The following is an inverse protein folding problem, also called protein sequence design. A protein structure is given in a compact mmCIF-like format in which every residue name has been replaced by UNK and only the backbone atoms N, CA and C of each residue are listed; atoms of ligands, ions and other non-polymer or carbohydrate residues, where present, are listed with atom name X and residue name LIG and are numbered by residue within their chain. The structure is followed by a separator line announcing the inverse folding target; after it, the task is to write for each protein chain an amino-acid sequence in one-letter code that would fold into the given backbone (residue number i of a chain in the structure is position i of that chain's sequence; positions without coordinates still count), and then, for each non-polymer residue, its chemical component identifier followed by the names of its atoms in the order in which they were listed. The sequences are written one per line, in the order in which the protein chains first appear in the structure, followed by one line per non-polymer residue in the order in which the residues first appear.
data_IF_291409894484
#
_entry.id   IF_291409894484
#
_cell.length_a   1.000
_cell.length_b   1.000
_cell.length_c   1.000
_cell.angle_alpha   90.00
_cell.angle_beta   90.00
_cell.angle_gamma   90.00
#
_symmetry.space_group_name_H-M   'P 1'
#
loop_
_entity.id
_entity.type
_entity.pdbx_description
1 polymer ?
#
# COMPACT_ATOMS: atom_id res chain seq x y z
N UNK A 1 20.01 19.37 1.35
CA UNK A 1 19.71 19.06 2.55
C UNK A 1 18.57 17.84 2.16
N UNK A 2 17.84 16.72 2.47
CA UNK A 2 16.88 15.87 2.54
C UNK A 2 16.19 16.45 3.41
N UNK A 3 14.87 16.91 2.95
CA UNK A 3 13.64 17.30 3.27
C UNK A 3 13.11 15.94 3.95
N UNK A 4 12.35 16.07 5.36
CA UNK A 4 11.45 14.79 5.91
C UNK A 4 10.64 15.31 4.89
N UNK A 5 9.46 13.67 4.57
CA UNK A 5 8.30 13.65 3.57
C UNK A 5 7.04 14.56 4.01
N UNK A 6 7.31 14.06 5.58
CA UNK A 6 6.66 14.92 6.52
C UNK A 6 6.53 16.68 6.26
N UNK A 7 7.87 16.79 6.21
CA UNK A 7 7.53 18.27 5.83
C UNK A 7 7.93 18.99 4.65
N UNK A 8 7.81 18.37 3.77
CA UNK A 8 7.12 18.22 1.98
C UNK A 8 6.26 18.83 2.21
N UNK A 9 6.35 20.15 1.17
CA UNK A 9 5.58 20.33 0.74
C UNK A 9 4.48 19.93 -0.57
N UNK A 10 3.14 20.43 -1.43
CA UNK A 10 2.68 19.54 -2.47
C UNK A 10 3.58 19.57 -3.26
N UNK A 11 4.43 21.03 -3.81
CA UNK A 11 5.12 21.15 -4.73
C UNK A 11 6.45 20.31 -4.47
N UNK A 12 6.81 20.52 -3.71
CA UNK A 12 8.03 19.86 -3.36
C UNK A 12 8.20 18.17 -3.46
N UNK A 13 6.77 17.91 -3.35
CA UNK A 13 6.87 16.28 -3.57
C UNK A 13 6.51 16.08 -4.98
N UNK A 14 5.63 16.84 -5.44
CA UNK A 14 5.36 16.34 -6.91
C UNK A 14 6.58 16.88 -7.79
N UNK A 15 7.75 17.24 -7.88
CA UNK A 15 9.08 17.44 -8.05
C UNK A 15 9.94 16.00 -8.07
N UNK A 16 9.83 15.64 -6.84
CA UNK A 16 10.57 14.23 -6.57
C UNK A 16 10.27 12.94 -7.02
N UNK A 17 11.47 12.61 -8.03
CA UNK A 17 11.48 11.25 -8.49
C UNK A 17 11.47 9.87 -7.30
N UNK A 18 11.74 8.36 -7.87
CA UNK A 18 12.11 7.45 -6.61
C UNK A 18 12.60 7.90 -5.40
N UNK A 19 13.95 8.04 -5.97
CA UNK A 19 14.80 8.00 -5.00
C UNK A 19 14.74 9.10 -4.03
N UNK A 20 14.44 10.05 -4.26
CA UNK A 20 13.72 11.44 -3.71
C UNK A 20 12.87 10.98 -2.66
N UNK A 21 11.99 10.45 -2.89
CA UNK A 21 10.42 10.42 -2.19
C UNK A 21 10.91 9.11 -1.03
N UNK A 22 11.77 7.95 -1.33
CA UNK A 22 12.28 7.07 -1.01
C UNK A 22 13.27 7.36 0.18
N UNK A 23 14.08 8.29 -0.22
CA UNK A 23 14.97 9.17 1.03
C UNK A 23 14.17 10.11 1.91
N UNK A 24 13.55 10.97 1.31
CA UNK A 24 12.93 11.53 2.64
C UNK A 24 11.72 10.80 3.08
N UNK A 25 11.36 9.27 3.20
CA UNK A 25 10.22 8.59 3.98
C UNK A 25 11.44 8.67 4.91
N UNK A 26 12.58 7.84 4.50
CA UNK A 26 13.54 7.13 5.34
C UNK A 26 14.37 8.33 6.40
N UNK A 27 13.68 9.48 5.66
CA UNK A 27 14.78 10.44 6.89
C UNK A 27 13.53 10.86 7.73
N UNK A 28 11.94 10.69 7.44
CA UNK A 28 11.20 10.70 8.49
C UNK A 28 10.87 9.93 9.84
N UNK A 29 12.03 9.20 9.57
CA UNK A 29 12.17 7.98 11.11
C UNK A 29 10.92 7.15 11.41
N UNK A 30 10.35 7.25 10.80
CA UNK A 30 9.08 5.89 10.94
C UNK A 30 7.70 6.98 11.31
N UNK A 31 7.54 8.08 10.63
CA UNK A 31 6.59 9.00 10.98
C UNK A 31 5.45 8.71 9.96
N UNK A 32 5.69 8.54 8.80
CA UNK A 32 5.05 8.65 7.15
C UNK A 32 3.71 7.35 7.68
N UNK A 33 2.64 7.67 7.39
CA UNK A 33 1.18 7.27 7.41
C UNK A 33 0.75 7.11 5.60
N UNK A 34 0.29 5.55 5.89
CA UNK A 34 -0.47 5.53 4.21
C UNK A 34 -1.57 5.00 4.73
N UNK A 35 -2.66 6.03 3.96
CA UNK A 35 -3.78 5.16 3.96
C UNK A 35 -4.18 4.71 2.91
N UNK A 36 -5.19 3.40 3.12
CA UNK A 36 -5.67 2.91 1.80
C UNK A 36 -7.49 3.49 1.51
N UNK A 37 -7.58 3.14 0.51
CA UNK A 37 -8.84 4.47 0.12
C UNK A 37 -9.60 3.32 -1.29
N UNK A 38 -10.91 2.93 -1.23
CA UNK A 38 -11.21 2.30 -2.66
C UNK A 38 -12.08 3.36 -3.18
N UNK A 39 -11.83 3.84 -4.67
CA UNK A 39 -12.37 5.26 -5.56
C UNK A 39 -13.64 5.00 -5.74
N UNK A 40 -14.04 3.09 -6.19
CA UNK A 40 -15.23 3.01 -6.51
C UNK A 40 -16.60 3.21 -6.01
N UNK A 41 -16.44 3.26 -4.71
CA UNK A 41 -17.19 3.21 -3.23
C UNK A 41 -17.90 4.84 -3.40
N UNK A 42 -19.39 4.80 -2.81
CA UNK A 42 -19.57 6.36 -2.52
C UNK A 42 -18.65 6.82 -1.38
N UNK A 43 -17.80 8.13 -1.77
CA UNK A 43 -16.69 8.75 -0.42
C UNK A 43 -18.18 8.80 0.81
N UNK A 44 -17.31 8.47 1.71
CA UNK A 44 -18.09 9.42 3.22
C UNK A 44 -18.66 10.89 3.18
N UNK A 45 -17.98 11.35 2.64
CA UNK A 45 -18.14 13.02 2.28
C UNK A 45 -19.12 13.54 0.67
N UNK A 46 -19.65 12.03 0.21
CA UNK A 46 -20.24 12.23 -0.84
C UNK A 46 -19.84 12.74 -1.89
N UNK A 47 -19.67 14.17 -2.03
CA UNK A 47 -18.98 15.06 -2.95
C UNK A 47 -17.56 15.16 -2.84
N UNK A 48 -17.19 15.12 -2.22
CA UNK A 48 -15.51 15.20 -1.90
C UNK A 48 -14.64 13.71 -1.82
N UNK A 49 -13.64 13.11 -2.49
CA UNK A 49 -13.11 11.91 -2.03
C UNK A 49 -12.87 11.52 -1.30
N UNK A 50 -12.74 10.25 -0.89
CA UNK A 50 -11.99 9.93 0.33
C UNK A 50 -10.34 10.15 0.33
N UNK A 51 -9.93 9.91 -0.61
CA UNK A 51 -8.63 10.39 -0.79
C UNK A 51 -7.97 11.58 0.01
N UNK A 52 -9.07 12.99 -0.54
CA UNK A 52 -8.59 14.22 0.26
C UNK A 52 -9.32 14.32 1.65
N UNK A 53 -10.31 13.35 2.16
CA UNK A 53 -10.63 13.24 3.32
C UNK A 53 -9.73 12.63 4.27
N UNK A 54 -9.25 11.65 3.83
CA UNK A 54 -7.77 10.76 4.79
C UNK A 54 -6.67 11.55 4.39
N UNK A 55 -6.37 12.27 3.68
CA UNK A 55 -4.98 13.50 3.69
C UNK A 55 -5.49 14.69 4.75
N UNK A 56 -6.71 14.96 5.05
CA UNK A 56 -7.15 16.31 6.02
C UNK A 56 -7.24 15.63 7.45
N UNK A 57 -6.74 14.49 7.41
CA UNK A 57 -7.13 13.45 8.86
C UNK A 57 -5.33 13.21 9.35
N UNK A 58 -4.51 13.83 8.08
CA UNK A 58 -2.78 13.39 8.72
C UNK A 58 -2.60 12.06 7.33
N UNK A 59 -3.17 11.76 6.82
CA UNK A 59 -2.35 10.59 5.71
C UNK A 59 -1.46 11.24 4.79
N UNK A 60 -0.05 10.83 4.45
CA UNK A 60 0.97 11.41 4.35
C UNK A 60 1.08 10.71 2.86
N UNK A 61 0.46 9.45 2.53
CA UNK A 61 0.35 8.22 1.42
C UNK A 61 -1.18 7.65 1.07
N UNK A 62 -1.67 7.99 -0.26
CA UNK A 62 -2.89 8.06 -0.63
C UNK A 62 -2.76 6.74 -1.07
N UNK A 63 -3.27 5.24 -0.63
CA UNK A 63 -3.01 4.02 -1.37
C UNK A 63 -4.33 3.64 -2.31
N UNK A 64 -4.84 3.75 -3.24
CA UNK A 64 -5.75 3.30 -4.04
C UNK A 64 -5.96 2.29 -4.30
N UNK A 65 -7.08 1.50 -3.43
CA UNK A 65 -7.28 -0.60 -3.90
C UNK A 65 -8.12 -0.58 -4.92
N UNK A 66 -8.38 -1.44 -5.42
CA UNK A 66 -9.09 -2.10 -6.45
C UNK A 66 -9.58 -0.81 -7.56
N UNK A 67 -8.20 -0.10 -7.92
CA UNK A 67 -8.05 0.73 -9.14
C UNK A 67 -7.32 0.16 -10.43
N UNK A 68 -8.17 0.32 -11.54
CA UNK A 68 -8.15 -0.38 -12.46
C UNK A 68 -7.27 0.71 -13.54
N UNK A 69 -6.54 0.28 -14.07
CA UNK A 69 -5.29 0.95 -14.95
C UNK A 69 -6.15 1.64 -16.21
N UNK A 70 -7.17 0.77 -16.66
CA UNK A 70 -7.70 1.03 -17.99
C UNK A 70 -8.57 1.50 -17.83
N UNK A 71 -9.63 1.53 -16.43
CA UNK A 71 -11.14 2.01 -16.19
C UNK A 71 -10.66 2.86 -14.84
N UNK A 72 -10.32 3.72 -15.04
CA UNK A 72 -9.62 4.60 -12.95
C UNK A 72 -11.07 5.37 -12.93
N UNK A 73 -11.94 4.98 -11.91
CA UNK A 73 -12.88 5.67 -11.13
C UNK A 73 -12.94 5.78 -10.01
N UNK A 74 -12.72 8.00 -9.57
CA UNK A 74 -12.64 7.96 -8.21
C UNK A 74 -14.05 8.60 -7.87
N UNK A 75 -14.92 8.06 -7.48
CA UNK A 75 -15.94 9.01 -7.10
C UNK A 75 -16.18 10.36 -6.34
N UNK A 76 -16.43 11.23 -6.71
CA UNK A 76 -16.30 12.51 -6.28
C UNK A 76 -15.33 13.49 -6.71
N UNK A 77 -14.04 12.57 -7.69
CA UNK A 77 -13.12 13.16 -8.22
C UNK A 77 -13.90 13.99 -9.27
N UNK A 78 -13.07 15.50 -9.73
CA UNK A 78 -13.32 16.20 -10.79
C UNK A 78 -13.41 15.48 -12.23
N UNK A 79 -14.51 15.92 -13.18
CA UNK A 79 -14.27 14.99 -14.77
C UNK A 79 -12.94 15.58 -14.95
N UNK A 80 -11.95 14.13 -15.17
CA UNK A 80 -10.63 14.78 -16.08
C UNK A 80 -10.70 13.08 -16.76
N UNK A 81 -9.56 13.55 -18.11
CA UNK A 81 -8.90 12.17 -18.60
C UNK A 81 -9.03 11.29 -18.15
N UNK A 82 -8.85 9.68 -18.50
CA UNK A 82 -8.83 8.62 -17.77
C UNK A 82 -7.29 8.85 -17.36
N UNK A 83 -6.26 8.97 -18.03
CA UNK A 83 -5.09 9.31 -17.83
C UNK A 83 -4.46 10.21 -16.64
N UNK A 84 -5.53 11.03 -16.58
CA UNK A 84 -5.04 12.34 -15.76
C UNK A 84 -5.67 12.15 -14.28
N UNK A 85 -6.23 10.58 -14.05
CA UNK A 85 -6.97 10.76 -12.69
C UNK A 85 -5.90 10.60 -11.85
N UNK A 86 -5.13 10.27 -11.71
CA UNK A 86 -3.99 10.09 -10.64
C UNK A 86 -3.21 11.42 -10.35
N UNK A 87 -3.13 12.23 -11.56
CA UNK A 87 -2.54 13.74 -11.51
C UNK A 87 -3.69 14.63 -10.72
N UNK A 88 -5.12 14.14 -11.14
CA UNK A 88 -6.05 15.15 -9.94
C UNK A 88 -5.99 14.52 -8.82
N UNK A 89 -6.07 13.76 -8.46
CA UNK A 89 -5.54 12.94 -7.07
C UNK A 89 -4.25 13.70 -6.24
N UNK A 90 -3.62 13.89 -6.61
CA UNK A 90 -2.19 14.56 -6.63
C UNK A 90 -2.21 15.76 -6.44
N UNK A 91 -2.86 16.39 -7.25
CA UNK A 91 -2.97 18.00 -7.25
C UNK A 91 -4.25 18.05 -6.06
N UNK A 92 -5.18 17.44 -5.85
CA UNK A 92 -6.06 17.79 -4.65
C UNK A 92 -5.55 17.27 -3.08
N UNK A 93 -4.42 16.51 -3.04
CA UNK A 93 -4.32 16.20 -1.71
C UNK A 93 -2.74 16.74 -1.41
N UNK A 94 -2.09 17.05 -2.56
CA UNK A 94 -0.63 17.20 -2.39
C UNK A 94 0.41 15.91 -1.86
N UNK A 95 -0.02 15.24 -2.20
CA UNK A 95 0.19 13.53 -1.74
C UNK A 95 0.96 12.98 -2.68
N UNK A 96 1.77 11.52 -2.44
CA UNK A 96 2.58 10.84 -3.50
C UNK A 96 1.08 9.76 -3.16
N UNK A 97 1.07 9.03 -4.38
CA UNK A 97 -0.09 8.31 -4.71
C UNK A 97 0.65 6.88 -5.23
N UNK A 98 -0.04 5.54 -3.90
CA UNK A 98 -0.04 4.16 -4.26
C UNK A 98 -1.42 3.50 -5.14
N UNK A 99 -0.96 2.66 -5.81
CA UNK A 99 -1.92 1.52 -6.07
C UNK A 99 -1.78 0.34 -5.95
N UNK A 100 -2.41 -0.71 -5.72
CA UNK A 100 -2.52 -2.34 -5.86
C UNK A 100 -2.32 -2.87 -7.04
N UNK A 101 -1.41 -3.73 -7.37
CA UNK A 101 -1.72 -4.30 -8.00
C UNK A 101 -1.92 -5.98 -8.18
N UNK A 102 -2.91 -6.80 -8.55
CA UNK A 102 -2.60 -8.57 -8.41
C UNK A 102 -1.81 -9.12 -8.68
N UNK A 103 -0.78 -9.62 -8.00
CA UNK A 103 0.13 -10.76 -9.25
C UNK A 103 -0.93 -12.19 -9.35
N UNK A 104 -2.03 -12.13 -9.99
CA UNK A 104 -2.98 -13.69 -9.26
C UNK A 104 -2.40 -13.74 -10.77
N UNK A 105 -3.05 -15.03 -10.97
CA UNK A 105 -2.85 -16.60 -12.32
C UNK A 105 -4.55 -16.27 -12.56
N UNK A 106 -4.89 -16.43 -13.69
CA UNK A 106 -6.13 -15.97 -14.38
C UNK A 106 -7.02 -17.26 -13.72
N UNK A 107 -8.28 -16.50 -13.10
CA UNK A 107 -9.44 -17.41 -12.33
C UNK A 107 -10.22 -17.28 -13.46
N UNK A 108 -11.06 -17.95 -14.75
CA UNK A 108 -12.11 -17.63 -15.22
C UNK A 108 -13.08 -18.12 -14.10
N UNK A 109 -13.42 -16.88 -12.87
CA UNK A 109 -14.71 -17.32 -12.23
C UNK A 109 -16.27 -16.48 -12.27
N UNK A 110 -16.75 -17.03 -12.90
CA UNK A 110 -17.92 -15.84 -13.70
C UNK A 110 -18.28 -15.52 -13.15
N UNK A 111 -18.42 -15.13 -11.51
CA UNK A 111 -18.89 -14.58 -10.99
C UNK A 111 -18.27 -12.61 -10.55
N UNK A 112 -19.65 -11.82 -11.62
CA UNK A 112 -18.92 -10.19 -11.63
C UNK A 112 -19.41 -9.53 -10.19
N UNK A 113 -18.58 -9.42 -9.22
CA UNK A 113 -18.52 -8.74 -8.26
C UNK A 113 -17.47 -7.47 -8.51
N UNK A 114 -17.61 -6.44 -7.26
CA UNK A 114 -17.05 -4.92 -7.07
C UNK A 114 -15.48 -5.92 -6.68
N UNK A 115 -15.48 -6.97 -5.99
CA UNK A 115 -13.81 -7.52 -5.47
C UNK A 115 -13.45 -8.37 -6.90
N UNK A 116 -14.32 -8.39 -8.09
CA UNK A 116 -13.50 -9.09 -9.70
C UNK A 116 -12.75 -8.57 -9.66
N UNK A 117 -11.38 -9.39 -10.13
CA UNK A 117 -10.00 -8.93 -10.69
C UNK A 117 -10.24 -8.79 -12.25
N UNK A 118 -10.29 -7.54 -12.46
CA UNK A 118 -10.09 -6.90 -13.91
C UNK A 118 -8.71 -6.75 -13.90
N UNK A 119 -8.84 -7.10 -15.61
CA UNK A 119 -7.41 -7.29 -16.30
C UNK A 119 -6.81 -6.12 -15.54
N UNK A 120 -7.30 -4.76 -15.96
CA UNK A 120 -6.40 -3.53 -15.46
C UNK A 120 -5.69 -3.13 -14.38
N UNK A 121 -6.41 -4.21 -13.16
CA UNK A 121 -6.03 -4.76 -12.00
C UNK A 121 -4.97 -5.54 -11.63
N UNK A 122 -4.59 -6.18 -12.83
CA UNK A 122 -3.31 -6.96 -12.77
C UNK A 122 -1.92 -6.76 -13.10
N UNK A 123 -1.00 -7.74 -12.12
CA UNK A 123 0.32 -7.22 -11.98
C UNK A 123 1.15 -7.26 -13.25
N UNK A 124 0.66 -6.80 -14.23
CA UNK A 124 1.67 -6.93 -15.39
C UNK A 124 2.55 -5.67 -15.90
N UNK A 125 3.57 -5.88 -16.72
CA UNK A 125 4.29 -4.89 -17.02
C UNK A 125 3.69 -4.06 -17.90
N UNK A 126 2.57 -4.07 -18.75
CA UNK A 126 1.76 -3.15 -19.27
C UNK A 126 0.83 -2.50 -18.61
N UNK A 127 0.46 -2.65 -17.10
CA UNK A 127 -0.50 -2.36 -16.53
C UNK A 127 0.37 -1.35 -15.52
N UNK A 128 1.59 -1.94 -15.27
CA UNK A 128 2.81 -1.04 -14.47
C UNK A 128 3.17 -0.29 -15.40
N UNK A 129 3.75 0.09 -16.71
CA UNK A 129 3.51 0.92 -17.61
C UNK A 129 2.67 2.02 -17.68
N UNK A 130 1.30 1.90 -17.82
CA UNK A 130 0.36 2.46 -17.56
C UNK A 130 0.11 3.27 -16.25
N UNK A 131 0.22 2.27 -15.13
CA UNK A 131 0.24 3.60 -14.28
C UNK A 131 1.70 4.21 -13.70
N UNK A 132 2.80 3.83 -14.45
CA UNK A 132 3.65 5.14 -14.16
C UNK A 132 3.72 5.82 -15.52
N UNK A 133 3.13 6.23 -16.10
CA UNK A 133 2.59 7.19 -17.23
C UNK A 133 1.75 7.96 -16.44
N UNK A 134 0.92 7.19 -15.85
CA UNK A 134 -0.56 8.07 -15.41
C UNK A 134 -0.04 8.65 -14.00
N UNK A 135 1.19 9.02 -13.53
CA UNK A 135 1.94 9.36 -12.45
C UNK A 135 2.02 8.74 -11.37
N UNK A 136 1.35 7.07 -11.12
CA UNK A 136 1.17 6.75 -9.72
C UNK A 136 3.17 6.46 -9.38
N UNK A 137 3.72 7.00 -8.15
CA UNK A 137 4.58 6.89 -7.46
C UNK A 137 5.24 5.39 -7.01
N UNK A 138 3.95 4.68 -6.24
CA UNK A 138 4.17 3.58 -5.96
C UNK A 138 3.36 2.41 -6.34
N UNK A 139 3.51 1.02 -6.65
CA UNK A 139 3.00 -0.01 -6.77
C UNK A 139 3.45 -0.86 -5.79
N UNK A 140 1.78 -1.37 -5.10
CA UNK A 140 1.71 -2.19 -4.21
C UNK A 140 1.74 -3.52 -4.69
N UNK A 141 2.36 -4.49 -4.31
CA UNK A 141 1.60 -5.84 -4.72
C UNK A 141 2.20 -6.70 -3.33
N UNK A 142 0.68 -7.10 -3.16
CA UNK A 142 0.24 -7.91 -2.09
C UNK A 142 -0.52 -9.48 -2.34
N UNK A 143 -0.33 -10.10 -1.49
CA UNK A 143 -0.50 -11.84 -1.99
C UNK A 143 -2.11 -11.52 -1.37
N UNK A 144 -2.91 -12.37 -1.78
CA UNK A 144 -4.51 -12.60 -1.64
C UNK A 144 -4.67 -14.16 -1.41
N UNK A 145 -4.66 -15.16 -0.73
CA UNK A 145 -4.35 -16.76 -0.93
C UNK A 145 -5.73 -17.22 -1.67
N UNK A 146 -6.19 -16.31 -1.40
CA UNK A 146 -8.30 -16.67 -1.50
C UNK A 146 -8.15 -16.85 -3.07
N UNK A 147 -7.59 -15.93 -3.64
CA UNK A 147 -7.37 -15.62 -5.37
C UNK A 147 -6.39 -16.30 -5.89
N UNK A 148 -5.14 -16.95 -5.13
CA UNK A 148 -4.27 -17.94 -5.44
C UNK A 148 -3.04 -17.46 -5.81
N UNK A 149 -2.81 -15.90 -5.16
CA UNK A 149 -1.53 -15.42 -4.77
C UNK A 149 -0.97 -15.50 -3.91
N UNK A 150 0.66 -16.73 -4.24
CA UNK A 150 1.33 -17.22 -3.46
C UNK A 150 2.48 -16.23 -3.65
N UNK A 151 3.56 -16.68 -2.90
CA UNK A 151 4.91 -15.61 -2.73
C UNK A 151 5.47 -16.11 -4.31
N UNK A 152 5.59 -16.92 -4.60
CA UNK A 152 5.84 -17.17 -5.99
C UNK A 152 5.56 -16.26 -7.13
N UNK A 153 4.15 -16.03 -7.24
CA UNK A 153 3.26 -15.29 -7.98
C UNK A 153 3.70 -13.82 -8.00
N UNK A 154 3.56 -13.43 -6.43
CA UNK A 154 4.35 -12.14 -6.20
C UNK A 154 6.22 -11.88 -6.63
N UNK A 155 6.55 -12.55 -6.09
CA UNK A 155 7.97 -12.60 -6.61
C UNK A 155 8.07 -12.50 -8.05
N UNK A 156 7.40 -13.47 -9.04
CA UNK A 156 7.43 -13.14 -10.13
C UNK A 156 7.32 -12.15 -10.84
N UNK A 157 5.84 -11.86 -10.26
CA UNK A 157 5.61 -10.21 -10.79
C UNK A 157 6.43 -9.13 -10.37
N UNK A 158 6.98 -9.15 -9.52
CA UNK A 158 7.83 -8.10 -8.78
C UNK A 158 9.08 -7.62 -9.41
N UNK A 159 9.60 -8.91 -9.79
CA UNK A 159 10.80 -9.11 -10.64
C UNK A 159 10.47 -8.34 -12.04
N UNK A 160 9.75 -9.34 -13.08
CA UNK A 160 8.76 -8.22 -13.69
C UNK A 160 8.85 -6.86 -13.70
N UNK A 161 8.37 -6.51 -13.04
CA UNK A 161 7.87 -5.03 -12.82
C UNK A 161 9.14 -4.46 -12.53
N UNK A 162 9.99 -4.84 -11.93
CA UNK A 162 11.70 -4.56 -11.39
C UNK A 162 12.55 -4.17 -12.37
N UNK A 163 12.22 -4.53 -13.29
CA UNK A 163 12.49 -5.26 -14.86
C UNK A 163 12.22 -3.27 -15.84
N UNK A 164 10.84 -3.25 -15.87
CA UNK A 164 10.25 -2.43 -16.61
C UNK A 164 9.89 -1.55 -16.23
N UNK A 165 9.69 -1.24 -14.74
CA UNK A 165 9.49 0.50 -13.97
C UNK A 165 9.87 0.60 -12.56
N UNK A 166 11.19 -0.16 -12.16
CA UNK A 166 11.85 -0.24 -11.30
C UNK A 166 12.59 1.18 -11.13
N UNK A 167 13.24 1.61 -11.83
CA UNK A 167 13.84 3.14 -12.36
C UNK A 167 12.77 4.61 -11.90
N UNK A 168 11.51 3.93 -11.98
CA UNK A 168 10.41 5.20 -11.80
C UNK A 168 9.67 5.29 -10.98
N UNK A 169 8.87 3.94 -10.86
CA UNK A 169 8.41 3.92 -9.49
C UNK A 169 8.60 3.16 -8.10
N UNK A 170 8.24 3.12 -7.43
CA UNK A 170 8.37 2.37 -5.89
C UNK A 170 8.03 1.33 -5.68
N UNK A 171 8.73 0.13 -6.00
CA UNK A 171 8.04 -1.71 -5.31
C UNK A 171 7.79 -1.85 -3.99
N UNK A 172 6.69 -1.73 -3.59
CA UNK A 172 6.12 -2.35 -2.65
C UNK A 172 5.53 -3.90 -2.22
N UNK A 173 5.99 -5.03 -1.81
CA UNK A 173 5.63 -6.42 -1.76
C UNK A 173 5.55 -7.00 -0.67
N UNK A 174 4.67 -7.57 -0.51
CA UNK A 174 4.99 -8.60 0.96
C UNK A 174 3.14 -8.97 1.00
N UNK A 175 3.04 -9.35 2.35
CA UNK A 175 1.59 -9.76 3.22
C UNK A 175 0.94 -8.78 3.81
N UNK A 176 -0.24 -8.98 3.73
CA UNK A 176 -1.40 -8.39 5.25
C UNK A 176 -1.70 -9.46 5.86
N UNK A 177 -2.35 -10.66 4.92
CA UNK A 177 -2.92 -12.01 6.19
C UNK A 177 -3.05 -12.66 5.48
N UNK A 178 -3.75 -14.00 6.00
CA UNK A 178 -3.26 -15.26 5.30
C UNK A 178 -4.90 -15.29 4.47
N UNK A 179 -5.68 -14.85 4.71
CA UNK A 179 -7.04 -14.95 3.89
C UNK A 179 -8.41 -16.25 4.55
N UNK A 180 -7.61 -16.62 5.40
CA UNK A 180 -8.03 -17.66 6.37
C UNK A 180 -7.55 -18.91 6.11
N UNK A 181 -6.76 -19.17 5.31
CA UNK A 181 -5.50 -20.45 5.25
C UNK A 181 -5.10 -20.90 6.40
N UNK A 182 -4.98 -21.37 7.03
CA UNK A 182 -4.75 -22.02 8.14
C UNK A 182 -3.08 -22.18 8.37
N UNK A 183 -2.41 -22.78 7.22
CA UNK A 183 -1.30 -23.13 6.82
C UNK A 183 -0.37 -22.13 6.65
N UNK A 184 -0.84 -20.79 6.40
CA UNK A 184 -0.29 -19.51 6.14
C UNK A 184 -0.26 -18.86 7.29
N UNK A 185 -0.85 -19.35 8.31
CA UNK A 185 -0.71 -18.40 9.44
C UNK A 185 -0.37 -17.91 10.53
N UNK A 186 0.37 -17.11 11.43
CA UNK A 186 1.34 -16.51 12.26
C UNK A 186 2.24 -16.12 11.65
N UNK A 187 3.60 -16.50 12.21
CA UNK A 187 4.69 -16.21 11.45
C UNK A 187 5.15 -16.91 10.11
N UNK A 188 4.38 -17.87 9.56
CA UNK A 188 4.56 -18.21 8.02
C UNK A 188 3.82 -17.13 7.31
N UNK A 189 3.08 -16.06 7.73
CA UNK A 189 2.26 -15.25 6.66
C UNK A 189 3.77 -14.59 5.83
N UNK A 190 4.59 -14.31 6.83
CA UNK A 190 5.87 -13.54 5.92
C UNK A 190 7.16 -14.07 7.10
N UNK A 191 8.04 -15.06 6.39
CA UNK A 191 8.96 -15.71 7.12
C UNK A 191 10.30 -14.50 6.27
N UNK A 192 11.72 -15.16 7.36
CA UNK A 192 12.86 -14.16 6.64
C UNK A 192 12.95 -14.49 5.54
N UNK A 193 13.19 -15.63 4.88
CA UNK A 193 13.60 -16.33 3.61
C UNK A 193 12.71 -15.25 2.12
N UNK A 194 10.88 -15.21 2.86
CA UNK A 194 10.22 -14.29 2.02
C UNK A 194 10.27 -13.28 1.77
N UNK A 195 10.33 -12.32 3.20
CA UNK A 195 11.27 -11.11 3.12
C UNK A 195 12.78 -10.76 2.00
N UNK A 196 13.02 -12.20 1.64
CA UNK A 196 15.19 -11.88 1.58
C UNK A 196 14.46 -11.72 0.03
N UNK A 197 14.22 -12.80 -0.43
CA UNK A 197 13.21 -13.13 -1.76
C UNK A 197 12.82 -11.74 -2.55
N UNK A 198 11.77 -11.28 -1.88
CA UNK A 198 10.78 -10.11 -2.43
C UNK A 198 12.10 -9.32 -2.68
N UNK A 199 12.55 -8.60 -1.82
CA UNK A 199 13.88 -7.66 -1.69
C UNK A 199 15.35 -8.03 -3.11
N UNK A 200 14.88 -9.30 -3.02
CA UNK A 200 16.43 -9.85 -3.88
C UNK A 200 15.55 -9.64 -5.68
N UNK A 201 14.14 -9.80 -5.31
CA UNK A 201 13.99 -9.64 -6.94
C UNK A 201 13.52 -7.88 -6.81
N UNK A 202 13.44 -7.07 -5.88
CA UNK A 202 13.41 -5.37 -6.67
C UNK A 202 12.08 -5.01 -5.39
N UNK A 203 12.21 -5.73 -4.54
CA UNK A 203 11.31 -4.08 -3.25
C UNK A 203 12.32 -3.60 -2.80
N UNK A 204 12.07 -2.00 -2.74
CA UNK A 204 12.03 -1.03 -2.12
C UNK A 204 11.52 -0.94 -0.63
N UNK A 205 10.37 -1.32 -0.61
CA UNK A 205 9.86 -1.74 0.54
C UNK A 205 9.12 -2.82 0.91
N UNK A 206 9.62 -3.73 1.36
CA UNK A 206 8.93 -4.35 2.45
C UNK A 206 7.48 -4.37 3.65
N UNK A 207 6.57 -4.74 2.93
CA UNK A 207 5.18 -4.88 3.13
C UNK A 207 5.08 -5.79 4.82
N UNK A 208 4.66 -5.96 5.71
CA UNK A 208 4.40 -7.05 6.67
C UNK A 208 3.49 -6.88 7.14
N UNK A 209 2.46 -7.60 8.21
CA UNK A 209 1.50 -7.51 9.15
C UNK A 209 1.91 -6.83 10.25
N UNK A 210 1.30 -5.22 10.62
CA UNK A 210 1.24 -4.96 12.41
C UNK A 210 1.05 -5.85 12.76
N UNK A 211 2.02 -6.22 13.94
CA UNK A 211 2.02 -6.41 15.25
C UNK A 211 0.31 -6.47 15.91
N UNK A 212 -0.74 -7.40 16.00
CA UNK A 212 -1.61 -7.23 16.85
C UNK A 212 -2.78 -7.61 15.76
N UNK A 213 -2.60 -7.68 14.56
CA UNK A 213 -3.54 -7.62 13.16
C UNK A 213 -4.03 -9.10 12.80
N UNK A 214 -3.00 -9.89 13.04
CA UNK A 214 -2.45 -11.28 12.40
C UNK A 214 -2.64 -12.52 13.75
N UNK A 215 -2.93 -13.67 13.85
CA UNK A 215 -2.70 -14.44 14.91
C UNK A 215 -1.56 -14.82 14.88
N UNK A 216 -0.36 -14.75 15.59
CA UNK A 216 0.79 -15.31 15.86
C UNK A 216 2.39 -14.31 15.20
N UNK A 217 1.95 -13.34 14.40
CA UNK A 217 2.76 -12.56 14.22
C UNK A 217 2.81 -11.18 15.12
N UNK A 218 4.04 -10.96 15.98
CA UNK A 218 4.61 -10.62 17.11
C UNK A 218 5.56 -9.52 16.57
N UNK A 219 5.74 -8.35 17.42
CA UNK A 219 6.70 -7.48 18.17
C UNK A 219 7.78 -7.77 17.31
N UNK A 220 8.08 -8.72 18.31
CA UNK A 220 9.40 -9.08 17.66
C UNK A 220 10.32 -9.47 16.14
N UNK A 221 8.94 -10.25 15.73
CA UNK A 221 9.50 -11.58 14.73
C UNK A 221 8.94 -10.13 13.63
N UNK A 222 8.39 -8.86 13.83
CA UNK A 222 8.12 -7.83 12.73
C UNK A 222 9.07 -6.71 12.90
N UNK A 223 10.11 -6.73 14.04
CA UNK A 223 11.18 -6.44 14.21
C UNK A 223 12.58 -6.98 13.29
N UNK A 224 12.32 -8.89 13.25
CA UNK A 224 13.52 -8.81 12.72
C UNK A 224 13.46 -8.97 11.23
N UNK A 225 12.48 -8.73 10.58
CA UNK A 225 12.29 -8.81 9.49
C UNK A 225 12.76 -7.48 9.23
N UNK A 226 11.97 -5.75 9.96
CA UNK A 226 12.47 -5.13 9.27
C UNK A 226 13.76 -4.74 9.65
N UNK A 227 14.71 -5.17 10.63
CA UNK A 227 16.32 -4.87 10.70
C UNK A 227 16.68 -5.90 9.42
N UNK A 228 16.57 -7.21 9.30
CA UNK A 228 16.74 -7.37 7.61
C UNK A 228 16.73 -7.10 6.54
N UNK A 229 15.66 -6.22 6.80
CA UNK A 229 15.20 -5.32 5.39
C UNK A 229 16.06 -3.98 5.29
N UNK A 230 16.45 -3.30 6.59
CA UNK A 230 17.09 -2.09 6.97
C UNK A 230 18.46 -2.28 6.38
N UNK A 231 19.30 -3.44 6.91
CA UNK A 231 20.48 -3.84 6.25
C UNK A 231 20.70 -3.96 5.02
N UNK A 232 19.49 -3.93 3.95
CA UNK A 232 19.60 -4.40 2.62
C UNK A 232 19.55 -3.00 1.97
N UNK A 233 19.09 -2.17 2.52
CA UNK A 233 18.56 -0.76 2.35
C UNK A 233 16.94 -0.34 1.60
N UNK A 234 16.60 -1.51 2.26
CA UNK A 234 15.01 -1.59 2.12
C UNK A 234 14.26 -1.36 3.00
N UNK A 235 12.80 0.12 2.91
CA UNK A 235 12.14 0.24 3.61
C UNK A 235 11.30 -0.82 3.84
N UNK A 236 10.42 -0.81 5.24
CA UNK A 236 9.32 -1.58 5.94
C UNK A 236 8.06 -0.80 6.06
N UNK A 237 6.74 -1.08 5.86
CA UNK A 237 5.44 -0.88 6.01
C UNK A 237 4.80 -1.61 6.71
N UNK A 238 4.25 -1.32 7.59
CA UNK A 238 3.78 -2.32 8.39
C UNK A 238 1.69 -2.24 7.92
N UNK A 239 1.02 -3.19 8.44
CA UNK A 239 0.05 -2.98 7.79
C UNK A 239 -0.89 -3.50 8.46
N UNK A 240 -2.13 -2.70 8.53
CA UNK A 240 -3.68 -2.89 9.28
C UNK A 240 -4.38 -3.14 8.08
N UNK A 241 -4.74 -4.65 7.92
CA UNK A 241 -5.70 -5.45 6.84
C UNK A 241 -6.71 -6.17 6.93
N UNK A 242 -6.92 -6.25 8.29
CA UNK A 242 -7.85 -7.22 9.17
C UNK A 242 -8.83 -6.93 9.74
N UNK A 243 -9.56 -5.49 9.58
CA UNK A 243 -10.90 -5.15 10.27
C UNK A 243 -10.28 -4.13 11.60
N UNK A 244 -8.94 -4.30 11.83
CA UNK A 244 -8.72 -3.59 13.12
C UNK A 244 -9.07 -2.11 12.76
N UNK A 245 -8.91 -1.28 11.71
CA UNK A 245 -9.53 0.07 10.77
C UNK A 245 -10.24 0.35 11.41
N UNK A 246 -11.55 -0.49 11.90
CA UNK A 246 -12.71 -0.29 12.49
C UNK A 246 -12.55 -0.52 14.14
N UNK A 247 -11.42 -0.75 14.57
CA UNK A 247 -11.68 -0.95 16.14
C UNK A 247 -11.58 0.50 16.40
N UNK A 248 -11.24 0.18 17.70
CA UNK A 248 -11.33 1.64 19.16
C UNK A 248 -10.06 2.35 18.59
N UNK A 249 -9.93 3.20 19.06
CA UNK A 249 -8.31 4.44 18.98
C UNK A 249 -7.57 3.84 20.09
N UNK A 250 -7.76 3.44 21.04
CA UNK A 250 -6.89 2.54 22.11
C UNK A 250 -5.91 1.25 21.59
N UNK A 251 -6.87 0.32 20.67
CA UNK A 251 -6.30 -0.56 19.69
C UNK A 251 -5.55 0.09 19.01
N UNK A 252 -5.98 0.78 17.78
CA UNK A 252 -5.29 1.17 16.66
C UNK A 252 -4.01 2.50 17.04
N UNK A 253 -3.75 2.58 18.87
CA UNK A 253 -3.04 3.34 19.32
C UNK A 253 -1.59 2.47 19.75
N UNK A 254 -2.34 1.41 20.21
CA UNK A 254 -1.37 0.05 20.55
C UNK A 254 -0.24 -0.21 19.40
N UNK A 255 -1.36 -0.69 18.40
CA UNK A 255 -0.69 -1.16 16.90
C UNK A 255 0.87 -0.29 16.91
N UNK A 256 -0.04 1.10 16.78
CA UNK A 256 1.24 2.15 16.17
C UNK A 256 2.15 2.02 16.58
N UNK A 257 2.38 1.87 18.09
CA UNK A 257 3.61 2.10 19.00
C UNK A 257 4.34 0.75 18.75
N UNK A 258 3.53 -0.46 18.64
CA UNK A 258 4.46 -2.10 18.18
C UNK A 258 4.98 -1.84 16.84
N UNK A 259 4.32 -1.20 16.42
CA UNK A 259 5.03 -0.89 14.97
C UNK A 259 6.20 0.06 14.54
N UNK A 260 6.40 1.09 15.27
CA UNK A 260 7.20 1.95 15.55
C UNK A 260 8.24 1.92 16.51
N UNK A 261 8.62 0.60 17.61
CA UNK A 261 9.60 0.07 18.44
C UNK A 261 9.89 -0.92 17.01
N UNK A 262 9.09 -1.46 16.45
CA UNK A 262 9.47 -2.47 15.76
C UNK A 262 10.45 -1.84 14.65
N UNK A 263 10.10 -1.08 14.13
CA UNK A 263 11.28 -0.34 13.47
C UNK A 263 10.79 0.30 11.82
N UNK A 264 9.27 0.36 11.57
CA UNK A 264 8.50 0.74 10.57
C UNK A 264 8.75 1.89 9.63
N UNK A 265 8.77 2.37 9.09
CA UNK A 265 9.19 3.36 8.31
C UNK A 265 7.97 3.80 7.67
N UNK A 266 7.08 3.03 7.09
CA UNK A 266 5.50 3.64 7.04
C UNK A 266 4.78 2.83 7.73
N UNK A 267 3.50 3.13 8.01
CA UNK A 267 2.47 2.89 8.85
C UNK A 267 1.24 2.99 7.89
N UNK A 268 0.60 1.95 7.65
CA UNK A 268 -0.47 1.39 6.81
C UNK A 268 -1.80 1.33 7.45
N UNK A 269 -2.64 1.89 7.16
CA UNK A 269 -4.31 1.53 7.83
C UNK A 269 -5.18 1.49 6.50
N UNK A 270 -5.63 0.00 6.68
CA UNK A 270 -6.57 -0.46 5.28
C UNK A 270 -8.13 0.61 5.32
N UNK A 271 -8.68 -0.26 4.10
CA UNK A 271 -9.49 0.91 3.84
C UNK A 271 -11.67 0.41 4.33
N UNK A 272 -10.85 -0.63 5.38
CA UNK A 272 -12.38 -0.81 5.87
C UNK A 272 -13.60 -1.60 4.69
N UNK A 273 -13.21 -1.95 3.66
CA UNK A 273 -13.91 -2.65 2.80
C UNK A 273 -15.07 -1.75 2.27
N UNK A 274 -15.99 -1.82 1.94
CA UNK A 274 -17.15 -1.42 1.72
C UNK A 274 -17.46 0.26 1.95
N UNK A 275 -16.69 0.65 3.34
CA UNK A 275 -16.86 2.04 3.34
C UNK A 275 -15.83 2.90 3.24
N UNK A 276 -14.38 2.30 2.45
CA UNK A 276 -13.64 2.65 1.23
C UNK A 276 -12.68 3.90 1.61
N UNK A 277 -12.48 3.64 3.05
CA UNK A 277 -11.53 3.91 4.13
C UNK A 277 -11.79 3.88 5.75
N UNK A 278 -10.69 3.79 6.05
CA UNK A 278 -10.13 3.30 7.74
C UNK A 278 -11.44 5.22 8.38
N UNK A 279 -12.24 4.09 9.86
CA UNK A 279 -12.70 5.62 10.63
C UNK A 279 -11.79 6.64 10.68
N UNK A 280 -12.19 7.73 10.49
CA UNK A 280 -11.43 8.98 10.74
C UNK A 280 -10.94 9.02 11.67
N UNK A 281 -11.41 9.04 13.26
CA UNK A 281 -10.89 8.83 14.87
C UNK A 281 -9.71 7.95 14.40
N UNK A 282 -9.84 6.77 13.72
CA UNK A 282 -8.72 5.55 13.93
C UNK A 282 -7.70 6.74 13.15
N UNK A 283 -7.46 7.27 11.72
CA UNK A 283 -6.37 7.46 11.00
C UNK A 283 -5.91 8.84 11.64
N UNK A 284 -6.85 9.56 12.50
CA UNK A 284 -5.93 10.36 13.37
C UNK A 284 -5.36 10.03 14.52
N UNK A 285 -5.55 8.76 14.99
CA UNK A 285 -4.70 8.50 16.09
C UNK A 285 -3.96 7.82 16.04
N UNK A 286 -3.54 7.55 14.70
CA UNK A 286 -2.33 6.94 14.09
C UNK A 286 -1.23 7.43 13.97
#
# INVERSE_FOLDING_TARGET
SSDLYIDCSARELAAYHKKELLQSIADSEGRVLAAETIGTVTPMLVNITNAEFVTSLGADIIMLNIFDVDHPVINGLPEVAPEDTIHEVKRLTGRMVAINLEPAAVRNDGEKSVWSLTEGRRATVENAKKAADMGVDMIVLTGNPGVGVDNRAITKSLADLNEAVGDRVILTAGKMHASGILSEAGEKILTKEDAETFIEAGADVLLLPAPGTVPGFTMEHAAELIKSAHEKGVLAMTTIGTSQEGADEATIRQIALMCKMAGADIHHIGDSGYMGMALPENITAY
#
